data_IF_523032883559
#
_entry.id   IF_523032883559
#
_cell.length_a   1.000
_cell.length_b   1.000
_cell.length_c   1.000
_cell.angle_alpha   90.00
_cell.angle_beta   90.00
_cell.angle_gamma   90.00
#
_symmetry.space_group_name_H-M   'P 1'
#
loop_
_entity.id
_entity.type
_entity.pdbx_description
1 polymer ?
#
# COMPACT_ATOMS: atom_id res chain seq x y z
N UNK A 1 15.03 13.08 9.92
CA UNK A 1 14.88 11.42 11.19
C UNK A 1 16.64 11.06 10.82
N UNK A 2 16.97 10.20 11.58
CA UNK A 2 18.67 9.69 12.01
C UNK A 2 18.51 8.15 10.69
N UNK A 3 19.59 8.17 10.37
CA UNK A 3 20.23 7.11 9.15
C UNK A 3 19.50 5.83 9.70
N UNK A 4 19.93 5.62 10.92
CA UNK A 4 19.91 3.73 11.44
C UNK A 4 17.94 3.88 11.44
N UNK A 5 16.76 5.17 12.11
CA UNK A 5 16.08 5.02 12.41
C UNK A 5 15.14 4.25 10.57
N UNK A 6 15.42 5.45 9.28
CA UNK A 6 15.33 5.00 8.25
C UNK A 6 15.62 4.06 7.80
N UNK A 7 16.97 3.18 8.28
CA UNK A 7 17.14 1.46 7.64
C UNK A 7 15.98 0.63 7.96
N UNK A 8 15.69 1.03 9.62
CA UNK A 8 14.99 0.15 10.41
C UNK A 8 13.49 0.07 9.84
N UNK A 9 12.89 1.12 9.31
CA UNK A 9 11.68 1.70 8.58
C UNK A 9 11.83 0.59 7.20
N UNK A 10 13.40 0.84 6.48
CA UNK A 10 12.96 0.29 5.73
C UNK A 10 13.08 -0.91 5.11
N UNK A 11 13.99 -1.95 6.14
CA UNK A 11 14.11 -3.23 6.47
C UNK A 11 12.65 -4.09 6.80
N UNK A 12 12.03 -3.11 7.59
CA UNK A 12 10.06 -3.48 8.09
C UNK A 12 9.25 -3.78 6.80
N UNK A 13 9.49 -2.74 6.27
CA UNK A 13 8.60 -2.68 4.65
C UNK A 13 9.00 -3.55 3.70
N UNK A 14 10.67 -3.81 3.25
CA UNK A 14 11.21 -4.69 2.69
C UNK A 14 10.94 -6.66 2.83
N UNK A 15 10.43 -6.43 4.30
CA UNK A 15 10.82 -8.17 4.45
C UNK A 15 9.72 -8.54 3.97
N UNK A 16 10.09 -9.67 3.41
CA UNK A 16 8.50 -10.83 2.94
C UNK A 16 7.43 -11.33 3.99
N UNK A 17 6.73 -10.90 3.37
CA UNK A 17 5.40 -11.05 4.16
C UNK A 17 5.28 -9.86 5.23
N UNK A 18 6.06 -8.53 5.19
CA UNK A 18 5.13 -7.34 5.73
C UNK A 18 3.94 -7.32 5.76
N UNK A 19 2.79 -7.49 5.20
CA UNK A 19 1.85 -7.19 4.69
C UNK A 19 0.75 -8.41 5.19
N UNK A 20 1.25 -9.53 5.97
CA UNK A 20 0.74 -10.88 6.36
C UNK A 20 0.03 -10.99 7.54
N UNK A 21 -0.99 -10.29 7.76
CA UNK A 21 -2.21 -10.71 9.40
C UNK A 21 -1.97 -9.04 9.25
N UNK A 22 -1.62 -8.57 8.54
CA UNK A 22 -2.15 -6.88 8.29
C UNK A 22 -3.82 -6.25 8.04
N UNK A 23 -4.61 -5.77 8.80
CA UNK A 23 -5.87 -5.83 8.39
C UNK A 23 -5.86 -5.11 6.98
N UNK A 24 -6.97 -5.24 5.83
CA UNK A 24 -6.90 -4.59 4.19
C UNK A 24 -7.81 -3.42 4.96
N UNK A 25 -7.05 -2.08 4.49
CA UNK A 25 -8.02 -1.08 4.64
C UNK A 25 -9.21 -0.93 4.55
N UNK A 26 -10.76 -0.35 4.71
CA UNK A 26 -11.74 0.05 4.43
C UNK A 26 -11.57 0.54 3.01
N UNK A 27 -10.76 1.94 3.24
CA UNK A 27 -10.89 2.88 1.96
C UNK A 27 -9.17 3.06 1.72
N UNK A 28 -8.91 3.25 0.25
CA UNK A 28 -7.61 3.68 -0.46
C UNK A 28 -7.90 5.02 -1.55
N UNK A 29 -7.06 6.06 -1.22
CA UNK A 29 -6.73 6.68 -2.20
C UNK A 29 -6.46 6.36 -3.19
N UNK A 30 -6.86 6.26 -4.74
CA UNK A 30 -5.69 6.32 -5.88
C UNK A 30 -5.78 7.22 -6.82
N UNK A 31 -4.87 8.09 -7.17
CA UNK A 31 -4.34 9.23 -8.22
C UNK A 31 -5.79 10.09 -7.56
N UNK A 32 -5.85 10.29 -6.42
CA UNK A 32 -7.20 10.99 -6.29
C UNK A 32 -8.81 10.65 -6.05
N UNK A 33 -8.79 9.60 -6.37
CA UNK A 33 -10.02 8.97 -6.47
C UNK A 33 -10.50 7.34 -5.27
N UNK A 34 -11.34 7.89 -4.16
CA UNK A 34 -11.38 6.88 -3.32
C UNK A 34 -12.02 5.72 -3.64
N UNK A 35 -11.23 4.78 -3.28
CA UNK A 35 -11.68 3.13 -3.69
C UNK A 35 -11.72 2.64 -2.20
N UNK A 36 -13.27 1.64 -2.20
CA UNK A 36 -13.61 1.12 -0.83
C UNK A 36 -12.67 -0.26 -1.35
N UNK A 37 -11.55 -0.55 -0.53
CA UNK A 37 -11.03 -2.03 -0.84
C UNK A 37 -11.38 -3.01 -0.19
N UNK A 38 -12.17 -2.27 0.76
CA UNK A 38 -12.63 -3.81 1.63
C UNK A 38 -13.66 -4.82 1.02
N UNK A 39 -14.50 -3.73 0.14
CA UNK A 39 -15.73 -4.47 -0.06
C UNK A 39 -15.24 -4.71 -1.71
N UNK A 40 -14.37 -4.33 -1.90
CA UNK A 40 -14.64 -5.03 -3.27
C UNK A 40 -13.56 -6.14 -3.26
N UNK A 41 -12.63 -6.42 -2.39
CA UNK A 41 -11.73 -7.57 -1.78
C UNK A 41 -12.87 -8.68 -1.57
N UNK A 42 -13.84 -8.58 -0.80
CA UNK A 42 -14.62 -9.40 -0.60
C UNK A 42 -15.79 -9.89 -1.64
N UNK A 43 -16.27 -8.49 -2.11
CA UNK A 43 -17.27 -9.41 -3.47
C UNK A 43 -16.07 -10.34 -4.57
N UNK A 44 -14.86 -10.20 -4.30
CA UNK A 44 -14.41 -10.53 -5.61
C UNK A 44 -13.60 -11.74 -4.71
N UNK A 45 -13.39 -12.46 -3.74
CA UNK A 45 -13.59 -13.36 -2.64
C UNK A 45 -14.89 -14.22 -2.81
N UNK A 46 -15.71 -14.07 -2.72
CA UNK A 46 -16.86 -14.37 -3.41
C UNK A 46 -17.02 -14.88 -4.79
N UNK A 47 -16.65 -14.87 -5.66
CA UNK A 47 -17.19 -15.30 -6.63
C UNK A 47 -15.11 -15.83 -7.62
N UNK A 48 -15.87 -16.82 -8.29
CA UNK A 48 -14.46 -17.72 -8.61
C UNK A 48 -13.44 -16.70 -9.43
N UNK A 49 -14.10 -15.83 -10.43
CA UNK A 49 -13.26 -15.11 -11.10
C UNK A 49 -13.87 -14.25 -11.14
N UNK A 50 -12.76 -12.72 -11.47
CA UNK A 50 -12.87 -11.89 -12.10
C UNK A 50 -13.53 -11.64 -12.78
N UNK A 51 -14.90 -11.01 -13.13
CA UNK A 51 -15.64 -10.27 -14.53
C UNK A 51 -14.92 -10.34 -15.71
N UNK A 52 -14.75 -10.62 -16.65
CA UNK A 52 -14.05 -10.21 -17.63
C UNK A 52 -14.15 -8.02 -17.90
N UNK A 53 -15.03 -7.53 -17.78
CA UNK A 53 -15.21 -5.97 -17.59
C UNK A 53 -14.31 -5.26 -16.00
N UNK A 54 -14.59 -5.84 -15.16
CA UNK A 54 -13.87 -5.74 -14.22
C UNK A 54 -12.28 -5.64 -14.12
N UNK A 55 -11.95 -6.41 -14.89
CA UNK A 55 -10.70 -7.35 -14.74
C UNK A 55 -9.27 -5.99 -15.05
N UNK A 56 -9.79 -4.75 -15.98
CA UNK A 56 -9.03 -3.78 -16.85
C UNK A 56 -9.20 -2.85 -15.22
N UNK A 57 -9.93 -2.81 -14.95
CA UNK A 57 -10.01 -1.94 -13.53
C UNK A 57 -8.78 -2.24 -12.28
N UNK A 58 -9.29 -3.48 -12.42
CA UNK A 58 -8.60 -4.27 -11.29
C UNK A 58 -6.67 -3.87 -11.20
N UNK A 59 -6.63 -4.63 -12.74
CA UNK A 59 -4.99 -4.29 -12.92
C UNK A 59 -4.79 -2.75 -13.25
N UNK A 60 -5.60 -1.73 -13.31
CA UNK A 60 -5.13 -0.42 -12.94
C UNK A 60 -5.21 0.29 -11.92
N UNK A 61 -6.00 -0.35 -11.18
CA UNK A 61 -5.49 -0.35 -9.91
C UNK A 61 -4.96 -0.71 -8.73
N UNK A 62 -4.55 -2.58 -9.41
CA UNK A 62 -3.24 -2.69 -8.76
C UNK A 62 -1.64 -2.15 -9.24
N UNK A 63 -2.18 -1.57 -10.62
CA UNK A 63 -0.78 -0.48 -11.19
C UNK A 63 -0.39 0.77 -10.28
N UNK A 64 -1.71 0.59 -10.00
CA UNK A 64 -1.34 2.49 -9.26
C UNK A 64 -1.72 2.53 -7.51
N UNK A 65 -1.92 1.59 -7.01
CA UNK A 65 -1.42 0.78 -5.60
C UNK A 65 0.31 0.52 -5.60
N UNK A 66 0.93 -0.09 -6.52
CA UNK A 66 1.84 -0.32 -6.32
C UNK A 66 3.04 0.52 -6.72
N UNK A 67 2.63 1.72 -7.30
CA UNK A 67 3.06 2.87 -8.14
C UNK A 67 2.67 3.90 -6.53
N UNK A 68 1.58 3.81 -5.87
CA UNK A 68 1.93 4.88 -4.81
C UNK A 68 2.77 3.76 -3.34
N UNK A 69 2.70 2.81 -3.29
CA UNK A 69 3.74 1.89 -2.40
C UNK A 69 5.54 2.56 -2.82
N UNK A 70 5.69 2.60 -4.06
CA UNK A 70 7.02 2.47 -4.47
C UNK A 70 7.35 4.37 -3.96
N UNK A 71 6.17 4.90 -4.40
CA UNK A 71 6.77 6.29 -3.70
C UNK A 71 6.73 6.64 -2.45
N UNK A 72 5.43 6.22 -1.79
CA UNK A 72 5.90 6.20 -0.39
C UNK A 72 7.09 5.46 -0.21
N UNK A 73 7.72 4.75 -0.11
CA UNK A 73 9.10 4.20 0.25
C UNK A 73 9.97 5.19 -0.23
N UNK A 74 10.22 5.53 -1.44
CA UNK A 74 10.95 6.74 -1.82
C UNK A 74 11.27 7.74 -1.34
N UNK A 75 10.26 8.51 -0.63
CA UNK A 75 9.87 9.75 0.77
C UNK A 75 10.65 8.65 1.86
N UNK A 76 10.29 8.09 2.46
CA UNK A 76 11.26 7.32 3.18
C UNK A 76 12.78 7.31 3.25
N UNK A 77 12.93 6.74 2.08
CA UNK A 77 14.68 6.55 1.84
C UNK A 77 15.37 8.09 1.12
N UNK A 78 14.35 9.20 0.64
CA UNK A 78 15.34 10.51 0.25
C UNK A 78 14.77 11.55 0.83
N UNK A 79 13.48 11.70 1.35
CA UNK A 79 13.57 13.21 1.99
C UNK A 79 13.65 12.90 3.06
N UNK A 80 14.09 14.72 3.75
CA UNK A 80 14.19 15.17 4.96
C UNK A 80 13.01 14.94 5.66
N UNK A 81 12.44 13.94 6.09
CA UNK A 81 10.92 13.86 7.37
C UNK A 81 11.24 13.44 8.50
N UNK A 82 10.18 13.62 9.18
CA UNK A 82 10.30 13.02 10.75
C UNK A 82 10.61 11.78 10.64
N UNK A 83 10.82 11.53 12.09
CA UNK A 83 10.75 10.11 12.32
C UNK A 83 9.14 9.46 12.62
N UNK A 84 7.92 10.53 13.24
CA UNK A 84 6.40 10.13 13.09
C UNK A 84 6.25 9.87 11.79
N UNK A 85 6.48 11.01 11.17
CA UNK A 85 6.06 10.59 8.83
C UNK A 85 6.40 9.65 8.37
N UNK A 86 8.19 9.22 8.70
CA UNK A 86 8.53 7.83 8.43
C UNK A 86 7.90 6.73 8.76
N UNK A 87 7.30 6.78 10.13
CA UNK A 87 6.33 5.31 10.47
C UNK A 87 5.01 5.60 10.38
N UNK A 88 4.64 6.83 10.44
CA UNK A 88 3.12 6.91 9.33
C UNK A 88 3.12 6.29 8.22
N UNK A 89 4.48 6.92 6.65
CA UNK A 89 4.82 6.55 5.56
C UNK A 89 4.71 4.85 5.62
N UNK A 90 5.15 4.41 6.80
CA UNK A 90 6.08 2.83 6.52
C UNK A 90 4.64 2.07 6.90
N UNK A 91 3.44 2.17 7.31
CA UNK A 91 2.36 1.85 8.00
C UNK A 91 1.12 1.79 6.73
N UNK A 92 1.48 2.84 6.09
CA UNK A 92 0.66 2.95 4.45
C UNK A 92 1.18 1.94 3.57
N UNK A 93 2.80 2.01 3.45
CA UNK A 93 3.59 1.13 2.95
C UNK A 93 2.91 0.08 2.48
N UNK A 94 2.84 -0.90 3.96
CA UNK A 94 2.49 -2.30 4.67
C UNK A 94 0.85 -2.56 4.64
N UNK A 95 0.21 -1.92 5.21
CA UNK A 95 -1.48 -1.88 4.80
C UNK A 95 -2.30 -1.33 5.90
#
# INVERSE_FOLDING_TARGET
>A
MKEYERKQLLERIERDGATVGVDIPDRIEVQGEAVDLREFVVEIKRRETVPSGERERVERAKKNLRRERLQRKQRIEDDDISREEGEQLAQAVIG
#
